data_IF_008302921823
#
_entry.id   IF_008302921823
#
_cell.length_a   1.000
_cell.length_b   1.000
_cell.length_c   1.000
_cell.angle_alpha   90.00
_cell.angle_beta   90.00
_cell.angle_gamma   90.00
#
_symmetry.space_group_name_H-M   'P 1'
#
loop_
_entity.id
_entity.type
_entity.pdbx_description
1 polymer ?
#
# COMPACT_ATOMS: atom_id res chain seq x y z
N UNK A 1 -8.41 -2.49 2.45
CA UNK A 1 -7.04 -1.92 1.62
C UNK A 1 -7.22 -2.56 0.29
N UNK A 2 -7.54 -2.05 -0.77
CA UNK A 2 -7.10 -2.27 -2.28
C UNK A 2 -5.68 -1.37 -2.57
N UNK A 3 -4.79 -1.97 -2.95
CA UNK A 3 -3.61 -1.59 -3.52
C UNK A 3 -3.58 -1.48 -5.03
N UNK A 4 -3.38 -0.31 -6.02
CA UNK A 4 -3.43 -0.44 -7.53
C UNK A 4 -2.34 0.11 -7.72
N UNK A 5 -1.10 -0.92 -8.77
CA UNK A 5 0.14 -0.66 -9.08
C UNK A 5 -0.24 -1.07 -10.49
N UNK A 6 0.55 0.29 -10.88
CA UNK A 6 0.49 0.50 -12.53
C UNK A 6 1.93 0.88 -12.52
N UNK A 7 2.66 -0.05 -13.99
CA UNK A 7 3.66 0.34 -14.38
C UNK A 7 3.69 0.81 -15.69
N UNK A 8 4.09 2.31 -16.65
CA UNK A 8 4.05 2.97 -17.81
C UNK A 8 1.82 2.41 -17.94
N UNK A 9 2.28 2.34 -19.30
CA UNK A 9 0.89 1.86 -19.98
C UNK A 9 0.55 0.44 -19.69
N UNK A 10 0.63 -0.37 -18.69
CA UNK A 10 0.39 -1.63 -18.49
C UNK A 10 -0.76 -1.56 -17.61
N UNK A 11 -1.75 -2.72 -17.11
CA UNK A 11 -2.90 -2.43 -16.92
C UNK A 11 -2.45 -2.82 -15.24
N UNK A 12 -3.30 -1.58 -14.42
CA UNK A 12 -2.77 -2.15 -13.17
C UNK A 12 -2.95 -3.23 -12.56
N UNK A 13 -2.11 -3.65 -11.76
CA UNK A 13 -2.25 -4.76 -10.46
C UNK A 13 -2.60 -4.66 -9.54
N UNK A 14 -3.63 -5.58 -9.17
CA UNK A 14 -4.31 -5.31 -7.89
C UNK A 14 -3.86 -5.93 -6.69
N UNK A 15 -3.77 -5.99 -5.46
CA UNK A 15 -3.74 -6.00 -4.61
C UNK A 15 -4.69 -5.81 -3.07
N UNK A 16 -5.03 -6.84 -2.54
CA UNK A 16 -6.51 -6.82 -1.78
C UNK A 16 -5.84 -7.43 0.07
N UNK A 17 -5.91 -6.40 0.68
CA UNK A 17 -5.36 -7.05 2.08
C UNK A 17 -6.19 -6.82 3.06
N UNK A 18 -7.05 -6.94 4.32
CA UNK A 18 -8.27 -7.06 4.63
C UNK A 18 -7.73 -7.50 6.55
N UNK A 19 -8.25 -6.67 7.41
CA UNK A 19 -8.02 -6.89 9.00
C UNK A 19 -8.80 -6.78 9.60
N UNK A 20 -9.17 -7.86 10.13
CA UNK A 20 -10.50 -7.45 11.39
C UNK A 20 -10.04 -7.16 12.94
N UNK A 21 -10.19 -6.01 13.14
CA UNK A 21 -9.70 -6.00 14.70
C UNK A 21 -10.81 -5.56 15.85
N UNK A 22 -11.28 -5.46 16.29
CA UNK A 22 -11.62 -4.18 17.67
C UNK A 22 -11.35 -3.21 17.49
N UNK A 23 -12.30 -2.34 18.32
CA UNK A 23 -12.64 -0.66 18.32
C UNK A 23 -11.24 -0.50 19.40
N UNK A 24 -10.60 0.62 18.74
CA UNK A 24 -9.21 0.77 19.30
C UNK A 24 -8.12 0.12 19.80
N UNK A 25 -8.34 -1.50 19.18
CA UNK A 25 -7.39 -2.06 18.90
C UNK A 25 -6.19 -2.27 17.53
N UNK A 26 -4.96 -2.39 17.97
CA UNK A 26 -4.27 -2.39 16.44
C UNK A 26 -4.09 -3.83 16.02
N UNK A 27 -4.39 -3.92 14.57
CA UNK A 27 -4.10 -5.04 13.85
C UNK A 27 -3.18 -5.04 12.87
N UNK A 28 -2.61 -6.16 12.31
CA UNK A 28 -1.35 -5.90 11.48
C UNK A 28 -1.15 -7.02 10.39
N UNK A 29 -1.06 -7.27 9.20
CA UNK A 29 -0.85 -7.91 8.31
C UNK A 29 1.00 -7.90 7.89
N UNK A 30 1.75 -8.72 8.35
CA UNK A 30 3.25 -8.88 7.47
C UNK A 30 3.28 -10.11 6.43
N UNK A 31 3.83 -9.76 5.08
CA UNK A 31 3.93 -10.89 4.13
C UNK A 31 5.07 -10.67 3.71
N UNK A 32 6.10 -11.72 3.54
CA UNK A 32 7.15 -11.57 2.81
C UNK A 32 7.31 -12.37 1.93
N UNK A 33 7.94 -12.21 0.83
CA UNK A 33 8.32 -12.19 -0.77
C UNK A 33 9.73 -12.65 -0.33
N UNK A 34 10.14 -14.29 -0.56
CA UNK A 34 11.64 -14.38 -0.46
C UNK A 34 12.65 -15.10 -1.94
N UNK A 35 13.25 -14.41 -2.67
CA UNK A 35 13.65 -14.61 -3.86
C UNK A 35 15.57 -14.74 -3.54
N UNK A 36 15.79 -15.97 -4.35
CA UNK A 36 16.94 -16.37 -4.32
C UNK A 36 18.25 -14.96 -4.23
N UNK A 37 18.12 -14.43 -5.20
CA UNK A 37 18.57 -13.22 -5.59
C UNK A 37 18.72 -11.86 -4.95
N UNK A 38 17.58 -11.45 -4.51
CA UNK A 38 17.22 -10.24 -3.99
C UNK A 38 16.71 -10.56 -2.37
N UNK A 39 17.01 -9.49 -1.82
CA UNK A 39 16.02 -8.87 -0.35
C UNK A 39 15.00 -9.55 -0.37
N UNK A 40 14.24 -10.10 1.24
CA UNK A 40 12.92 -10.33 0.85
C UNK A 40 12.24 -8.66 0.68
N UNK A 41 11.00 -9.41 0.16
CA UNK A 41 10.13 -7.66 -0.76
C UNK A 41 8.81 -7.90 0.62
N UNK A 42 8.89 -7.32 1.47
CA UNK A 42 7.74 -6.88 2.21
C UNK A 42 6.09 -6.60 1.45
N UNK A 43 4.94 -6.68 2.05
CA UNK A 43 4.08 -6.02 2.03
C UNK A 43 3.63 -6.64 3.11
N UNK A 44 3.64 -4.94 3.82
CA UNK A 44 2.87 -4.82 5.59
C UNK A 44 2.01 -3.82 5.90
N UNK A 45 1.23 -4.02 6.75
CA UNK A 45 0.03 -3.21 6.77
C UNK A 45 -0.17 -2.76 7.87
N UNK A 46 -0.37 -1.98 8.83
CA UNK A 46 -0.39 -1.55 10.49
C UNK A 46 -2.23 -0.62 10.49
N UNK A 47 -2.68 -1.41 11.29
CA UNK A 47 -3.93 -0.42 11.37
C UNK A 47 -4.32 -0.33 12.72
N UNK A 48 -5.39 0.78 13.04
CA UNK A 48 -5.98 1.46 14.74
C UNK A 48 -7.18 1.87 13.87
N UNK A 49 -8.48 1.16 14.00
CA UNK A 49 -9.43 2.01 13.93
C UNK A 49 -10.17 2.12 15.37
N UNK A 50 -10.81 3.70 14.78
CA UNK A 50 -11.48 4.01 16.25
C UNK A 50 -13.04 4.26 15.92
N UNK A 51 -14.05 3.88 16.19
CA UNK A 51 -15.83 3.96 16.00
C UNK A 51 -15.46 5.52 16.72
N UNK A 52 -16.42 6.55 15.73
CA UNK A 52 -16.49 7.94 16.09
C UNK A 52 -18.24 7.93 16.91
N UNK A 53 -18.36 8.80 17.30
CA UNK A 53 -20.36 8.62 17.73
C UNK A 53 -21.07 9.36 16.93
N UNK A 54 -20.63 9.52 15.95
CA UNK A 54 -21.87 10.07 14.34
C UNK A 54 -21.84 8.30 13.27
N UNK A 55 -21.24 7.45 13.90
CA UNK A 55 -20.87 5.96 13.10
C UNK A 55 -19.58 5.96 12.32
N UNK A 56 -19.26 7.17 12.03
CA UNK A 56 -17.96 7.23 11.15
C UNK A 56 -16.86 6.38 11.96
N UNK A 57 -15.49 5.93 11.20
CA UNK A 57 -14.61 5.22 11.50
C UNK A 57 -13.69 5.94 11.13
N UNK A 58 -12.87 6.53 12.01
CA UNK A 58 -11.31 6.95 12.23
C UNK A 58 -10.39 6.00 12.29
N UNK A 59 -9.40 6.02 10.81
CA UNK A 59 -8.27 4.61 10.72
C UNK A 59 -6.88 5.42 10.58
N UNK A 60 -5.85 4.61 11.63
CA UNK A 60 -4.38 5.05 11.59
C UNK A 60 -4.24 4.09 10.05
N UNK A 61 -3.78 3.80 9.35
CA UNK A 61 -3.23 3.07 8.52
C UNK A 61 -1.58 3.13 8.20
N UNK A 62 -0.78 2.20 8.46
CA UNK A 62 0.59 2.60 8.07
C UNK A 62 0.72 1.13 7.15
N UNK A 63 1.37 1.80 5.63
CA UNK A 63 1.84 0.91 4.57
C UNK A 63 3.46 0.77 4.50
N UNK A 64 3.74 -0.21 4.53
CA UNK A 64 5.09 -1.07 3.64
C UNK A 64 4.92 -1.75 2.68
N UNK A 65 5.00 -1.39 1.40
CA UNK A 65 4.72 -1.93 0.02
C UNK A 65 6.38 -1.81 -0.33
N UNK A 66 7.01 -3.36 -0.48
CA UNK A 66 8.45 -2.66 -1.74
C UNK A 66 8.04 -3.60 -2.59
N UNK A 67 9.18 -3.65 -3.74
CA UNK A 67 9.06 -4.27 -4.88
C UNK A 67 10.56 -4.40 -5.48
N UNK A 68 11.28 -5.34 -6.19
CA UNK A 68 12.51 -5.26 -7.00
C UNK A 68 11.84 -4.56 -7.88
N UNK A 69 13.29 -3.96 -8.35
CA UNK A 69 13.67 -3.09 -9.28
C UNK A 69 13.96 -4.12 -10.57
N UNK A 70 13.19 -3.99 -11.30
CA UNK A 70 13.22 -5.15 -12.65
C UNK A 70 12.02 -5.64 -13.43
N UNK A 71 11.53 -5.55 -14.11
CA UNK A 71 10.71 -5.49 -15.33
C UNK A 71 10.44 -5.36 -16.46
N UNK A 72 10.43 -3.52 -16.55
CA UNK A 72 10.29 -2.88 -17.25
C UNK A 72 9.72 -1.42 -17.07
N UNK A 73 11.23 -0.96 -15.86
CA UNK A 73 11.29 0.78 -16.25
C UNK A 73 12.32 0.97 -17.17
N UNK A 74 11.88 2.12 -18.12
CA UNK A 74 12.65 3.03 -18.87
C UNK A 74 13.54 3.31 -17.92
N UNK A 75 14.87 3.16 -17.57
CA UNK A 75 16.01 3.54 -16.79
C UNK A 75 15.85 5.27 -17.28
N UNK A 76 15.38 5.95 -16.12
CA UNK A 76 15.99 7.27 -16.20
C UNK A 76 17.29 7.11 -16.16
N UNK A 77 17.98 7.56 -16.60
CA UNK A 77 19.58 7.34 -16.80
C UNK A 77 20.73 7.94 -16.10
N UNK A 78 20.70 7.31 -14.89
CA UNK A 78 21.11 7.64 -13.65
C UNK A 78 22.64 6.79 -14.12
N UNK A 79 23.42 7.44 -14.77
CA UNK A 79 24.58 6.72 -15.47
C UNK A 79 25.52 6.39 -15.17
N UNK A 80 25.75 6.50 -13.32
CA UNK A 80 26.58 6.00 -12.81
C UNK A 80 26.38 5.31 -11.52
N UNK A 81 24.89 5.06 -11.29
CA UNK A 81 24.03 4.31 -9.90
C UNK A 81 23.85 3.18 -9.91
N UNK A 82 24.42 2.55 -11.10
CA UNK A 82 24.16 0.79 -11.05
C UNK A 82 22.30 0.51 -11.60
N UNK A 83 22.25 -0.59 -11.58
CA UNK A 83 20.84 -1.42 -11.67
C UNK A 83 19.75 -0.84 -11.24
N UNK A 84 18.62 -0.56 -11.05
CA UNK A 84 17.62 -0.12 -9.91
C UNK A 84 17.40 -1.56 -9.00
N UNK A 85 17.45 -1.55 -7.91
CA UNK A 85 17.32 -2.76 -7.09
C UNK A 85 15.64 -3.01 -6.59
N UNK A 86 15.40 -1.90 -5.92
CA UNK A 86 14.21 -1.80 -5.27
C UNK A 86 13.39 -0.57 -5.42
N UNK A 87 12.15 -0.57 -5.31
CA UNK A 87 11.54 0.76 -4.83
C UNK A 87 10.22 0.48 -4.43
N UNK A 88 10.16 1.24 -3.15
CA UNK A 88 9.26 1.60 -2.07
C UNK A 88 8.46 2.49 -1.68
N UNK A 89 8.05 2.31 -1.38
CA UNK A 89 6.28 2.81 -0.86
C UNK A 89 6.28 2.87 1.18
N UNK A 90 6.35 4.00 1.22
CA UNK A 90 5.43 4.22 2.79
C UNK A 90 4.47 5.01 2.94
N UNK A 91 3.48 4.61 3.48
CA UNK A 91 2.70 5.62 3.65
C UNK A 91 2.13 5.35 5.41
N UNK A 92 1.90 6.42 5.71
CA UNK A 92 1.30 6.63 7.18
C UNK A 92 -0.21 7.90 6.97
N UNK A 93 -1.17 6.68 7.49
CA UNK A 93 -2.76 8.15 6.70
C UNK A 93 -3.23 7.58 8.34
N UNK A 94 -4.29 8.97 7.97
CA UNK A 94 -5.17 8.70 9.26
C UNK A 94 -6.35 9.38 8.22
N UNK A 95 -7.25 8.51 8.30
CA UNK A 95 -8.62 8.98 7.75
C UNK A 95 -9.98 9.02 8.38
N UNK A 96 -10.97 9.51 8.06
CA UNK A 96 -12.37 8.99 8.73
C UNK A 96 -12.98 8.42 7.35
N UNK A 97 -13.35 7.76 7.62
CA UNK A 97 -14.41 6.88 6.66
C UNK A 97 -16.14 6.44 7.03
N UNK A 98 -16.93 6.65 6.04
CA UNK A 98 -18.21 6.12 6.35
C UNK A 98 -17.86 4.40 6.06
N UNK A 99 -18.82 3.78 7.04
CA UNK A 99 -19.26 2.74 6.61
C UNK A 99 -19.64 2.07 5.76
N UNK A 100 -18.64 0.90 4.74
CA UNK A 100 -18.91 0.31 3.63
C UNK A 100 -18.84 1.11 2.20
N UNK A 101 -18.00 2.42 2.49
CA UNK A 101 -18.21 3.29 1.59
C UNK A 101 -16.32 3.01 0.98
N UNK A 102 -15.71 2.91 0.09
CA UNK A 102 -14.13 2.96 -0.28
C UNK A 102 -14.10 4.13 -0.58
N UNK A 103 -12.38 4.91 -0.31
CA UNK A 103 -12.33 5.91 -0.40
C UNK A 103 -11.01 5.54 -1.04
N UNK A 104 -10.57 6.73 -2.01
CA UNK A 104 -9.22 6.92 -2.28
C UNK A 104 -8.57 7.47 -1.40
N UNK A 105 -7.44 7.07 -0.93
CA UNK A 105 -7.22 7.71 0.52
C UNK A 105 -5.47 8.59 0.26
N UNK A 106 -4.99 7.40 -0.86
CA UNK A 106 -3.37 7.69 -1.36
C UNK A 106 -2.89 7.59 -3.02
N UNK A 107 -2.68 8.31 -3.59
CA UNK A 107 -1.98 8.41 -5.07
C UNK A 107 -0.35 8.37 -5.12
N UNK A 108 0.08 7.73 -5.35
CA UNK A 108 1.93 8.51 -4.89
C UNK A 108 2.40 7.42 -6.60
N UNK A 109 3.25 7.93 -6.98
CA UNK A 109 4.08 7.84 -7.90
C UNK A 109 5.50 7.19 -7.43
N UNK A 110 6.43 6.24 -8.39
CA UNK A 110 8.05 5.81 -8.29
C UNK A 110 8.70 7.23 -8.56
N UNK A 111 9.81 7.45 -7.69
CA UNK A 111 10.84 8.62 -7.80
C UNK A 111 11.52 8.43 -9.21
N UNK A 112 11.78 7.01 -9.60
CA UNK A 112 12.43 7.05 -10.85
C UNK A 112 11.79 6.57 -12.26
N UNK A 113 10.86 5.99 -12.23
CA UNK A 113 9.74 4.93 -13.19
C UNK A 113 8.96 6.03 -13.46
N UNK A 114 7.81 5.40 -14.14
CA UNK A 114 6.48 5.63 -14.32
C UNK A 114 5.60 4.54 -13.51
N UNK A 115 5.89 4.05 -12.69
CA UNK A 115 4.99 3.85 -11.92
C UNK A 115 4.24 4.35 -11.04
N UNK A 116 3.05 4.47 -10.83
CA UNK A 116 2.04 5.10 -10.22
C UNK A 116 1.03 3.70 -9.34
N UNK A 117 0.51 4.04 -8.06
CA UNK A 117 -0.19 3.43 -6.84
C UNK A 117 -1.22 4.47 -6.60
N UNK A 118 -2.18 3.29 -6.37
CA UNK A 118 -3.30 3.99 -5.78
C UNK A 118 -3.75 3.23 -4.55
N UNK A 119 -3.90 3.65 -3.67
CA UNK A 119 -4.78 2.93 -2.82
C UNK A 119 -6.11 3.39 -2.34
N UNK A 120 -6.57 2.14 -2.02
CA UNK A 120 -8.04 2.97 -1.77
C UNK A 120 -8.52 1.72 -0.37
N UNK A 121 -9.21 2.53 0.60
CA UNK A 121 -9.68 1.76 1.77
C UNK A 121 -11.11 1.72 1.95
N UNK A 122 -11.33 1.00 2.55
CA UNK A 122 -12.93 0.56 2.89
C UNK A 122 -12.80 0.06 4.44
N UNK A 123 -13.63 0.44 5.39
CA UNK A 123 -14.05 0.16 6.28
C UNK A 123 -15.38 -0.50 6.63
N UNK A 124 -15.70 -1.58 7.11
CA UNK A 124 -17.02 -2.03 7.55
C UNK A 124 -17.08 -2.27 9.29
N UNK A 125 -18.27 -2.11 9.57
CA UNK A 125 -18.43 -2.25 11.50
C UNK A 125 -19.23 -3.59 11.14
N UNK A 126 -18.61 -4.87 11.86
CA UNK A 126 -19.43 -5.98 12.09
C UNK A 126 -20.18 -6.11 13.45
N UNK A 127 -20.96 -6.66 13.16
CA UNK A 127 -21.68 -6.76 14.53
C UNK A 127 -22.36 -7.84 14.58
#
# INVERSE_FOLDING_TARGET
MTISDQRGGATAVKKTVSVVTGDRQSGFIRTIASYTNLPPVPLNVDTEPELLPDGKIKVAVNLQYDLPGGASSPAADTANAGPLRSTQIRENLAVILESDKPLVVAQSADPVGDRQVTIEVKATVLR
#
